data_IF_964883046361
#
_entry.id   IF_964883046361
#
_cell.length_a   1.000
_cell.length_b   1.000
_cell.length_c   1.000
_cell.angle_alpha   90.00
_cell.angle_beta   90.00
_cell.angle_gamma   90.00
#
_symmetry.space_group_name_H-M   'P 1'
#
loop_
_entity.id
_entity.type
_entity.pdbx_description
1 polymer ?
#
# COMPACT_ATOMS: atom_id res chain seq x y z
N UNK A 1 5.60 -21.16 0.01
CA UNK A 1 4.55 -21.35 -0.13
C UNK A 1 4.36 -20.38 1.30
N UNK A 2 3.86 -19.11 0.76
CA UNK A 2 3.39 -17.72 1.88
C UNK A 2 2.62 -16.88 1.29
N UNK A 3 2.52 -15.82 2.47
CA UNK A 3 1.65 -14.66 2.46
C UNK A 3 2.44 -13.70 1.62
N UNK A 4 1.90 -12.80 0.89
CA UNK A 4 2.34 -11.68 0.11
C UNK A 4 1.73 -10.60 0.64
N UNK A 5 2.64 -9.45 0.44
CA UNK A 5 1.64 -7.95 1.14
C UNK A 5 1.86 -7.89 -0.38
N UNK A 6 0.55 -6.68 -0.67
CA UNK A 6 0.72 -5.50 -1.77
C UNK A 6 0.00 -4.64 -0.70
N UNK A 7 0.74 -3.61 -1.31
CA UNK A 7 0.44 -2.04 -0.44
C UNK A 7 0.19 -0.91 -2.03
N UNK A 8 -0.72 -0.55 -1.87
CA UNK A 8 -1.18 0.44 -3.03
C UNK A 8 -1.98 1.85 -2.75
N UNK A 9 -0.95 2.72 -2.28
CA UNK A 9 -1.19 4.47 -2.29
C UNK A 9 -1.28 5.35 -3.58
N UNK A 10 -1.43 4.34 -5.02
CA UNK A 10 -1.63 5.42 -6.47
C UNK A 10 -2.31 6.16 -6.45
N UNK A 11 -3.31 6.04 -5.91
CA UNK A 11 -4.94 7.00 -6.14
C UNK A 11 -5.91 7.21 -5.10
N UNK A 12 -6.82 7.45 -5.11
CA UNK A 12 -7.69 8.22 -4.05
C UNK A 12 -8.25 6.56 -2.75
N UNK A 13 -7.20 5.85 -3.37
CA UNK A 13 -7.75 4.63 -2.00
C UNK A 13 -6.17 4.23 -1.50
N UNK A 14 -6.23 3.51 -0.21
CA UNK A 14 -5.37 3.79 0.61
C UNK A 14 -5.43 2.06 0.45
N UNK A 15 -5.15 0.93 0.39
CA UNK A 15 -4.84 -0.45 -0.18
C UNK A 15 -4.07 -1.20 -0.10
N UNK A 16 -4.33 -2.07 0.97
CA UNK A 16 -3.68 -3.39 1.25
C UNK A 16 -4.69 -4.85 0.96
N UNK A 17 -3.40 -5.83 0.74
CA UNK A 17 -4.10 -7.19 0.83
C UNK A 17 -2.93 -7.95 0.69
N UNK A 18 -3.47 -9.19 1.18
CA UNK A 18 -2.36 -10.48 1.97
C UNK A 18 -2.74 -11.48 0.90
N UNK A 19 -1.98 -11.94 -0.19
CA UNK A 19 -2.69 -12.96 -0.77
C UNK A 19 -1.87 -14.29 -0.27
N UNK A 20 -2.46 -15.37 0.07
CA UNK A 20 -1.79 -16.59 0.57
C UNK A 20 -1.42 -17.72 -0.53
N UNK A 21 -0.80 -17.97 -1.01
CA UNK A 21 -0.44 -19.16 -2.00
C UNK A 21 -1.05 -20.56 -1.93
N UNK A 22 -0.95 -20.86 -0.56
CA UNK A 22 -1.38 -22.23 -0.36
C UNK A 22 -2.80 -22.47 -0.57
N UNK A 23 -3.57 -21.61 -0.31
CA UNK A 23 -5.12 -21.98 -0.43
C UNK A 23 -5.71 -20.74 -1.44
N UNK A 24 -4.70 -19.83 -2.10
CA UNK A 24 -5.54 -18.96 -2.78
C UNK A 24 -6.45 -17.80 -2.43
N UNK A 25 -5.95 -17.82 -0.94
CA UNK A 25 -7.38 -16.78 -0.46
C UNK A 25 -6.41 -15.51 -0.35
N UNK A 26 -7.29 -14.55 -0.62
CA UNK A 26 -6.82 -13.20 -0.32
C UNK A 26 -7.89 -12.32 0.77
N UNK A 27 -7.17 -11.42 1.66
CA UNK A 27 -7.59 -10.84 2.37
C UNK A 27 -7.08 -8.94 1.92
N UNK A 28 -7.76 -8.38 2.09
CA UNK A 28 -7.85 -6.86 1.75
C UNK A 28 -8.56 -6.15 2.62
N UNK A 29 -7.67 -4.99 2.72
CA UNK A 29 -8.30 -3.53 3.82
C UNK A 29 -8.51 -2.77 2.88
N UNK A 30 -9.42 -1.60 2.42
CA UNK A 30 -8.80 -0.05 2.15
C UNK A 30 -9.88 0.83 2.39
N UNK A 31 -9.86 1.85 1.88
CA UNK A 31 -10.15 3.20 2.70
C UNK A 31 -9.98 4.13 1.48
N UNK A 32 -10.79 4.74 0.90
CA UNK A 32 -11.10 6.07 0.49
C UNK A 32 -10.85 6.89 1.04
N UNK A 33 -9.47 7.98 -0.01
CA UNK A 33 -9.05 9.29 0.79
C UNK A 33 -10.42 10.26 0.95
N UNK A 34 -10.59 10.91 2.08
CA UNK A 34 -11.26 11.85 2.34
C UNK A 34 -11.26 12.89 1.23
N UNK A 35 -12.43 13.36 0.34
CA UNK A 35 -12.23 14.80 -0.44
C UNK A 35 -13.66 15.27 0.05
N UNK A 36 -13.76 16.62 -0.14
CA UNK A 36 -14.35 17.16 -0.14
C UNK A 36 -15.47 17.61 -0.89
N UNK A 37 -16.85 17.72 -0.41
CA UNK A 37 -17.78 17.85 -1.28
C UNK A 37 -17.62 19.13 -2.20
N UNK A 38 -17.51 18.84 -3.93
CA UNK A 38 -17.54 19.86 -4.24
C UNK A 38 -16.02 20.23 -4.83
N UNK A 39 -14.59 19.50 -4.32
CA UNK A 39 -13.68 19.77 -4.76
C UNK A 39 -13.69 18.90 -5.93
N UNK A 40 -12.94 18.94 -6.55
CA UNK A 40 -12.56 18.32 -7.98
C UNK A 40 -11.73 17.28 -7.78
N UNK A 41 -11.01 17.18 -6.74
CA UNK A 41 -9.93 16.57 -6.19
C UNK A 41 -8.94 16.73 -5.23
N UNK A 42 -7.70 15.85 -5.14
CA UNK A 42 -6.99 16.02 -3.85
C UNK A 42 -5.17 16.85 -4.41
N UNK A 43 -4.99 17.43 -4.19
CA UNK A 43 -3.19 17.78 -4.39
C UNK A 43 -2.72 16.61 -3.69
N UNK A 44 -1.54 16.38 -4.56
CA UNK A 44 -0.47 15.35 -3.79
C UNK A 44 -0.01 15.63 -2.77
N UNK A 45 0.24 16.18 -2.00
CA UNK A 45 0.64 16.55 -0.75
C UNK A 45 -0.75 16.45 0.57
N UNK A 46 -2.12 16.39 -0.60
CA UNK A 46 -2.91 16.02 0.64
C UNK A 46 -3.29 14.53 0.09
N UNK A 47 -3.22 14.03 -0.57
CA UNK A 47 -2.88 12.63 -0.82
C UNK A 47 -2.12 11.72 -0.06
N UNK A 48 -0.62 12.46 -0.23
CA UNK A 48 0.14 11.69 0.77
C UNK A 48 -0.12 11.24 2.00
N UNK A 49 -0.61 12.69 2.88
CA UNK A 49 -0.93 12.84 4.71
C UNK A 49 -1.89 11.78 4.51
N UNK A 50 -3.40 11.73 4.12
CA UNK A 50 -3.86 10.98 3.81
C UNK A 50 -3.85 9.44 3.93
N UNK A 51 -2.81 9.28 2.87
CA UNK A 51 -2.43 7.51 2.77
C UNK A 51 -2.08 7.58 3.82
N UNK A 52 -0.63 8.42 4.38
CA UNK A 52 0.25 8.17 5.40
C UNK A 52 -1.03 7.73 6.93
N UNK A 53 -2.00 8.72 7.03
CA UNK A 53 -2.67 8.77 8.40
C UNK A 53 -3.60 7.23 8.21
N UNK A 54 -4.17 6.68 6.72
CA UNK A 54 -4.61 6.12 6.80
C UNK A 54 -4.20 4.07 6.98
N UNK A 55 -2.81 4.37 6.40
CA UNK A 55 -2.09 3.20 6.62
C UNK A 55 -1.95 2.31 7.89
N UNK A 56 -2.05 2.74 8.99
CA UNK A 56 -1.27 2.45 10.08
C UNK A 56 -2.53 1.73 10.77
N UNK A 57 -4.24 2.39 10.27
CA UNK A 57 -4.90 1.86 10.44
C UNK A 57 -5.28 0.78 10.18
N UNK A 58 -5.14 0.62 8.64
CA UNK A 58 -5.47 -0.54 7.60
C UNK A 58 -4.48 -1.56 7.76
N UNK A 59 -3.07 -1.25 8.61
CA UNK A 59 -2.05 -2.75 9.07
C UNK A 59 -2.58 -2.93 10.18
N UNK A 60 -2.89 -2.44 11.01
CA UNK A 60 -3.87 -2.91 12.31
C UNK A 60 -5.14 -3.59 12.05
N UNK A 61 -5.97 -3.35 11.34
CA UNK A 61 -7.16 -4.19 10.70
C UNK A 61 -6.73 -5.70 10.17
N UNK A 62 -5.57 -5.40 9.16
CA UNK A 62 -5.47 -6.60 8.31
C UNK A 62 -4.76 -7.67 9.07
N UNK A 63 -3.40 -6.88 10.28
CA UNK A 63 -2.79 -7.85 11.12
C UNK A 63 -3.14 -8.48 12.64
N UNK A 64 -4.52 -8.06 12.84
CA UNK A 64 -5.13 -8.70 13.89
C UNK A 64 -4.79 -9.63 14.71
N UNK A 65 -4.07 -11.07 13.71
CA UNK A 65 -3.63 -11.78 14.01
C UNK A 65 -2.36 -12.19 13.09
N UNK A 66 -1.26 -12.94 13.85
CA UNK A 66 -0.28 -12.97 12.99
C UNK A 66 0.00 -13.46 12.10
N UNK A 67 0.09 -12.51 11.03
CA UNK A 67 0.82 -13.19 9.52
C UNK A 67 2.01 -13.12 9.62
N UNK A 68 2.49 -13.95 9.01
CA UNK A 68 4.29 -14.09 8.68
C UNK A 68 4.18 -14.01 7.51
N UNK A 69 4.95 -12.99 7.00
CA UNK A 69 5.07 -12.14 5.27
C UNK A 69 5.89 -12.98 4.88
N UNK A 70 6.19 -13.13 3.75
CA UNK A 70 7.38 -13.97 2.87
C UNK A 70 7.84 -12.83 1.95
N UNK A 71 6.99 -12.16 1.24
CA UNK A 71 7.24 -10.90 0.35
C UNK A 71 6.53 -9.77 0.51
N UNK A 72 7.16 -8.77 0.36
CA UNK A 72 6.38 -7.45 0.19
C UNK A 72 6.28 -6.89 -1.22
N UNK A 73 5.04 -5.96 -1.52
CA UNK A 73 5.53 -5.24 -3.30
C UNK A 73 4.51 -4.25 -3.08
N UNK A 74 5.08 -3.36 -3.55
CA UNK A 74 3.95 -2.06 -3.60
C UNK A 74 4.14 -1.14 -4.93
N UNK A 75 3.33 -0.57 -5.74
CA UNK A 75 3.03 0.57 -6.56
C UNK A 75 3.88 1.55 -6.37
N UNK A 76 4.79 1.48 -7.42
CA UNK A 76 6.12 2.85 -7.41
C UNK A 76 5.48 3.75 -8.29
N UNK A 77 5.34 3.66 -9.32
CA UNK A 77 4.46 5.07 -10.45
C UNK A 77 3.61 4.27 -11.28
N UNK A 78 2.64 5.64 -11.63
CA UNK A 78 2.01 5.41 -12.57
C UNK A 78 2.16 4.60 -13.91
N UNK A 79 3.41 5.08 -14.14
CA UNK A 79 3.47 4.00 -15.47
C UNK A 79 5.14 4.19 -15.78
N UNK A 80 6.08 3.16 -16.91
CA UNK A 80 7.16 3.02 -17.02
C UNK A 80 7.57 4.49 -17.52
N UNK A 81 7.25 5.19 -18.02
CA UNK A 81 7.82 6.41 -18.58
C UNK A 81 8.60 7.11 -17.81
N UNK A 82 9.58 8.11 -18.08
CA UNK A 82 10.14 8.40 -17.54
C UNK A 82 9.44 10.06 -17.33
N UNK A 83 9.73 10.51 -15.30
CA UNK A 83 9.18 11.59 -14.95
C UNK A 83 7.45 11.11 -14.70
N UNK A 84 6.97 9.93 -14.96
CA UNK A 84 5.69 9.61 -14.25
C UNK A 84 5.64 9.15 -12.72
N UNK A 85 5.96 10.15 -11.91
CA UNK A 85 6.26 10.44 -10.88
C UNK A 85 5.33 10.70 -10.15
N UNK A 86 4.64 10.18 -9.04
CA UNK A 86 3.32 10.68 -8.25
C UNK A 86 3.73 10.77 -6.34
N UNK A 87 4.24 11.99 -5.68
CA UNK A 87 4.25 11.61 -3.98
C UNK A 87 3.71 10.64 -3.87
N UNK A 88 2.26 10.51 -4.15
CA UNK A 88 1.52 9.77 -3.06
C UNK A 88 1.59 8.05 -3.30
N UNK A 89 2.51 7.78 -4.47
CA UNK A 89 2.95 6.76 -4.18
C UNK A 89 4.15 6.04 -3.29
N UNK A 90 4.70 7.40 -3.05
CA UNK A 90 6.01 6.98 -1.86
C UNK A 90 5.31 6.72 -0.43
N UNK A 91 3.88 6.64 0.02
CA UNK A 91 3.63 6.36 1.22
C UNK A 91 3.54 4.72 1.17
N UNK A 92 3.21 4.35 0.17
CA UNK A 92 2.95 3.10 0.41
C UNK A 92 4.07 2.32 -0.11
N UNK A 93 5.30 3.01 -0.71
CA UNK A 93 6.13 2.33 -1.20
C UNK A 93 7.34 1.99 0.20
N UNK A 94 7.77 3.62 0.54
CA UNK A 94 8.28 3.84 2.01
C UNK A 94 7.80 2.34 3.52
N UNK A 95 6.65 2.26 3.22
CA UNK A 95 6.15 1.11 4.14
C UNK A 95 6.43 -0.28 3.76
N UNK A 96 6.83 -0.38 2.79
CA UNK A 96 7.15 -1.66 1.97
C UNK A 96 8.62 -2.00 2.17
N UNK A 97 8.99 -0.71 1.55
CA UNK A 97 11.04 -0.57 2.01
C UNK A 97 11.04 -1.02 3.67
N UNK A 98 10.71 -0.45 4.50
CA UNK A 98 10.79 -0.94 5.97
C UNK A 98 10.30 -2.46 5.91
N UNK A 99 9.42 -2.18 5.74
CA UNK A 99 9.16 -4.08 6.19
C UNK A 99 9.97 -5.20 5.53
N UNK A 100 9.90 -4.86 4.27
CA UNK A 100 11.35 -5.59 3.60
C UNK A 100 12.52 -5.91 4.86
N UNK A 101 13.04 -4.38 4.79
CA UNK A 101 14.19 -4.48 5.58
C UNK A 101 14.05 -5.32 6.93
N UNK A 102 13.43 -4.58 7.77
CA UNK A 102 12.91 -5.36 9.16
C UNK A 102 12.70 -6.22 9.27
N UNK A 103 11.94 -7.10 8.16
CA UNK A 103 11.43 -8.71 8.30
C UNK A 103 12.51 -9.54 7.48
N UNK A 104 13.32 -8.98 6.55
CA UNK A 104 14.66 -9.63 5.75
C UNK A 104 13.93 -10.21 4.24
N UNK A 105 12.51 -9.74 4.16
CA UNK A 105 11.94 -10.23 2.81
C UNK A 105 11.97 -9.78 1.56
N UNK A 106 12.01 -9.97 0.34
CA UNK A 106 12.02 -9.71 -1.29
C UNK A 106 11.24 -8.26 -1.29
N UNK A 107 11.26 -7.77 -1.20
CA UNK A 107 10.42 -6.22 -1.94
C UNK A 107 10.21 -6.13 -3.71
N UNK A 108 9.03 -6.64 -3.80
CA UNK A 108 8.46 -6.60 -5.54
C UNK A 108 8.60 -4.96 -6.00
N UNK A 109 8.50 -3.83 -6.70
CA UNK A 109 7.48 -2.83 -6.94
C UNK A 109 7.63 -3.14 -8.41
N UNK A 110 6.41 -2.43 -8.50
CA UNK A 110 5.29 -2.08 -9.86
C UNK A 110 4.49 -0.97 -9.89
#
# INVERSE_FOLDING_TARGET
MGNFLGIDTSNYTTSLAVYNTQDNSVVQRKLLLPVKEGEVGLRQSDAVFHHTRQLPDLFESLFSENIKLDAVAASERPTQAEGSYMPCFLSGLGVARILSAVLGVPLMRF
#
